data_IF_498626612503
#
_entry.id   IF_498626612503
#
_cell.length_a   1.000
_cell.length_b   1.000
_cell.length_c   1.000
_cell.angle_alpha   90.00
_cell.angle_beta   90.00
_cell.angle_gamma   90.00
#
_symmetry.space_group_name_H-M   'P 1'
#
loop_
_entity.id
_entity.type
_entity.pdbx_description
1 polymer ?
#
# COMPACT_ATOMS: atom_id res chain seq x y z
N UNK A 1 -9.82 -9.38 2.05
CA UNK A 1 -11.54 -9.55 2.51
C UNK A 1 -11.77 -8.36 3.80
N UNK A 2 -12.11 -7.14 3.75
CA UNK A 2 -12.51 -6.28 4.17
C UNK A 2 -12.94 -6.61 5.23
N UNK A 3 -12.04 -6.44 6.72
CA UNK A 3 -13.22 -6.69 8.01
C UNK A 3 -13.45 -5.73 8.24
N UNK A 4 -14.76 -5.07 8.72
CA UNK A 4 -15.48 -4.39 9.59
C UNK A 4 -14.22 -3.93 10.76
N UNK A 5 -14.32 -2.46 10.94
CA UNK A 5 -13.85 -2.84 12.55
C UNK A 5 -14.51 -2.15 13.33
N UNK A 6 -15.02 -2.89 14.54
CA UNK A 6 -15.58 -2.44 15.49
C UNK A 6 -15.74 -0.78 16.12
N UNK A 7 -16.61 -0.31 16.07
CA UNK A 7 -17.08 0.79 16.62
C UNK A 7 -16.93 0.94 18.13
N UNK A 8 -16.21 2.45 18.24
CA UNK A 8 -15.54 2.58 19.28
C UNK A 8 -15.97 3.99 20.25
N UNK A 9 -17.44 4.35 19.60
CA UNK A 9 -18.08 5.36 20.09
C UNK A 9 -19.52 4.76 20.36
N UNK A 10 -19.45 3.88 20.50
CA UNK A 10 -20.65 2.83 21.60
C UNK A 10 -19.84 2.57 22.93
N UNK A 11 -20.76 2.33 24.02
CA UNK A 11 -20.26 1.79 25.28
C UNK A 11 -19.74 0.72 25.13
N UNK A 12 -20.49 -0.38 24.21
CA UNK A 12 -19.71 -1.87 24.34
C UNK A 12 -19.07 -1.50 22.69
N UNK A 13 -18.10 -2.44 22.54
CA UNK A 13 -16.71 -2.81 21.06
C UNK A 13 -17.92 -4.05 20.94
N UNK A 14 -18.85 -4.87 21.47
CA UNK A 14 -19.70 -5.62 20.89
C UNK A 14 -20.63 -5.49 19.86
N UNK A 15 -20.28 -6.10 18.44
CA UNK A 15 -21.74 -5.95 17.42
C UNK A 15 -22.39 -7.16 17.46
N UNK A 16 -23.69 -6.07 18.85
CA UNK A 16 -24.91 -7.16 18.91
C UNK A 16 -25.07 -7.30 17.34
N UNK A 17 -25.79 -5.53 16.60
CA UNK A 17 -26.67 -5.79 15.09
C UNK A 17 -26.04 -7.01 14.20
N UNK A 18 -24.77 -7.65 14.37
CA UNK A 18 -24.39 -8.59 13.44
C UNK A 18 -24.49 -9.93 13.73
N UNK A 19 -23.92 -10.13 15.26
CA UNK A 19 -23.80 -11.32 15.67
C UNK A 19 -24.78 -11.36 17.01
N UNK A 20 -25.66 -10.97 17.16
CA UNK A 20 -26.64 -11.03 18.53
C UNK A 20 -27.76 -12.17 18.25
N UNK A 21 -27.96 -12.55 17.21
CA UNK A 21 -28.89 -13.08 17.47
C UNK A 21 -29.97 -12.64 17.21
N UNK A 22 -31.33 -13.13 18.58
CA UNK A 22 -32.31 -12.25 19.04
C UNK A 22 -32.51 -10.79 19.17
N UNK A 23 -30.95 -10.18 20.14
CA UNK A 23 -30.48 -9.38 20.69
C UNK A 23 -30.30 -8.50 19.18
N UNK A 24 -30.10 -8.79 18.17
CA UNK A 24 -29.55 -8.06 17.01
C UNK A 24 -30.79 -7.85 16.42
N UNK A 25 -32.03 -8.21 16.77
CA UNK A 25 -33.28 -7.73 16.12
C UNK A 25 -33.77 -6.31 17.66
N UNK A 26 -33.09 -6.26 18.15
CA UNK A 26 -33.66 -5.02 19.06
C UNK A 26 -33.38 -3.88 19.06
N UNK A 27 -31.64 -3.86 17.82
CA UNK A 27 -31.08 -2.97 18.07
C UNK A 27 -31.41 -2.60 16.27
N UNK A 28 -32.27 -1.45 15.69
CA UNK A 28 -31.60 -1.10 14.52
C UNK A 28 -30.49 -1.14 13.94
N UNK A 29 -29.86 -1.97 12.64
CA UNK A 29 -28.38 -1.94 12.46
C UNK A 29 -28.66 -0.73 11.46
N UNK A 30 -27.81 0.39 11.93
CA UNK A 30 -27.27 1.28 10.78
C UNK A 30 -26.45 0.68 10.27
N UNK A 31 -26.60 0.05 8.98
CA UNK A 31 -25.35 -0.90 7.95
C UNK A 31 -24.39 0.00 7.82
N UNK A 32 -25.32 1.46 7.34
CA UNK A 32 -24.13 2.44 6.68
C UNK A 32 -23.03 3.12 8.08
N UNK A 33 -23.22 3.00 9.03
CA UNK A 33 -22.35 3.40 10.36
C UNK A 33 -21.29 2.37 10.21
N UNK A 34 -21.35 1.45 9.93
CA UNK A 34 -20.11 0.32 10.00
C UNK A 34 -18.67 0.81 9.78
N UNK A 35 -17.81 1.06 10.41
CA UNK A 35 -16.09 1.38 10.18
C UNK A 35 -15.55 0.87 8.80
N UNK A 36 -16.53 0.84 7.85
CA UNK A 36 -15.80 0.46 6.49
C UNK A 36 -14.81 1.16 6.53
N UNK A 37 -13.32 0.92 5.89
CA UNK A 37 -12.47 1.76 5.19
C UNK A 37 -12.06 1.24 3.55
N UNK A 38 -12.98 0.66 3.01
CA UNK A 38 -12.76 0.11 1.91
C UNK A 38 -11.65 -0.72 1.27
N UNK A 39 -11.29 -0.84 0.22
CA UNK A 39 -10.01 -1.90 -0.34
C UNK A 39 -8.74 -1.64 0.04
N UNK A 40 -8.28 -2.52 0.53
CA UNK A 40 -6.68 -2.44 0.38
C UNK A 40 -5.84 -2.24 -1.01
N UNK A 41 -5.34 -1.23 -1.29
CA UNK A 41 -4.86 -1.63 -2.94
C UNK A 41 -3.31 -1.82 -2.51
N UNK A 42 -2.44 -2.31 -3.48
CA UNK A 42 -0.96 -2.12 -3.55
C UNK A 42 -0.79 -2.10 -4.35
N UNK A 43 0.20 -1.36 -4.84
CA UNK A 43 0.46 -0.53 -6.14
C UNK A 43 1.71 -1.95 -6.87
N UNK A 44 2.41 -1.08 -7.50
CA UNK A 44 3.17 -2.02 -8.46
C UNK A 44 4.40 -2.36 -8.38
N UNK A 45 5.17 -2.91 -8.52
CA UNK A 45 6.89 -3.40 -8.04
C UNK A 45 6.71 -3.38 -6.22
N UNK A 46 6.26 -3.62 -5.67
CA UNK A 46 6.23 -3.46 -4.11
C UNK A 46 6.78 -4.93 -3.73
N UNK A 47 7.54 -4.45 -2.53
CA UNK A 47 8.39 -5.63 -1.59
C UNK A 47 7.75 -5.12 -0.22
N UNK A 48 7.21 -6.30 -0.09
CA UNK A 48 6.35 -6.53 1.47
C UNK A 48 7.48 -7.81 2.31
N UNK A 49 7.90 -7.31 2.82
CA UNK A 49 8.90 -8.26 4.00
C UNK A 49 8.05 -9.60 4.85
N UNK A 50 8.79 -9.85 4.85
CA UNK A 50 7.95 -11.31 5.46
C UNK A 50 7.53 -10.98 7.48
N UNK A 51 5.73 -11.93 7.48
CA UNK A 51 4.80 -11.30 8.25
C UNK A 51 4.73 -9.70 8.61
N UNK A 52 4.49 -8.98 7.41
CA UNK A 52 3.82 -7.59 7.47
C UNK A 52 2.20 -7.91 7.60
N UNK A 53 1.94 -6.97 8.31
CA UNK A 53 0.39 -6.68 7.99
C UNK A 53 0.18 -5.70 7.86
N UNK A 54 -1.30 -5.39 7.12
CA UNK A 54 -1.93 -4.46 6.86
C UNK A 54 -3.39 -4.44 6.58
N UNK A 55 -3.50 -3.12 7.42
CA UNK A 55 -4.55 -2.80 7.76
C UNK A 55 -5.78 -2.58 6.31
N UNK A 56 -7.14 -2.76 7.17
CA UNK A 56 -8.64 -2.60 5.64
C UNK A 56 -8.01 -0.68 5.07
N UNK A 57 -8.61 -0.42 3.75
CA UNK A 57 -8.62 0.20 3.66
C UNK A 57 -7.23 1.14 3.31
N UNK A 58 -5.74 0.50 3.25
CA UNK A 58 -4.11 1.02 3.20
C UNK A 58 -4.28 0.70 1.94
N UNK A 59 -3.63 1.86 0.93
CA UNK A 59 -3.06 1.89 0.10
C UNK A 59 -1.40 2.21 -0.25
N UNK A 60 -1.13 1.05 -0.86
CA UNK A 60 0.68 1.24 -0.71
C UNK A 60 1.10 1.21 -2.44
N UNK A 61 1.94 2.83 -2.21
CA UNK A 61 1.95 2.84 -4.04
C UNK A 61 3.40 2.09 -4.05
N UNK A 62 3.67 2.38 -5.77
CA UNK A 62 4.20 1.89 -6.55
C UNK A 62 5.86 1.84 -6.04
N UNK A 63 6.47 0.69 -6.26
CA UNK A 63 7.93 0.90 -5.78
C UNK A 63 8.39 0.86 -4.14
N UNK A 64 7.38 0.75 -3.42
CA UNK A 64 7.39 0.90 -2.15
C UNK A 64 8.12 -0.52 -1.15
N UNK A 65 8.47 0.12 -0.30
CA UNK A 65 9.23 -1.28 0.58
C UNK A 65 8.69 -1.49 2.02
N UNK A 66 8.15 -2.27 2.41
CA UNK A 66 7.85 -2.47 3.68
C UNK A 66 8.57 -3.52 4.29
N UNK A 67 9.57 -2.93 5.67
CA UNK A 67 9.94 -4.20 6.36
C UNK A 67 8.96 -5.38 6.81
N UNK A 68 9.69 -6.21 7.23
CA UNK A 68 9.54 -7.20 8.32
C UNK A 68 8.77 -6.88 9.27
N UNK A 69 7.51 -8.01 9.72
CA UNK A 69 7.05 -7.73 10.72
C UNK A 69 6.58 -5.82 11.45
N UNK A 70 6.10 -5.38 10.31
CA UNK A 70 5.89 -4.27 10.06
C UNK A 70 3.95 -4.24 10.22
N UNK A 71 3.37 -3.34 10.85
CA UNK A 71 1.95 -3.16 10.77
C UNK A 71 1.56 -2.01 10.01
N UNK A 72 0.61 -1.67 8.89
CA UNK A 72 0.46 -0.93 8.10
C UNK A 72 -0.79 -0.12 8.36
N UNK A 73 -1.11 0.65 9.12
CA UNK A 73 -2.06 1.37 9.45
C UNK A 73 -3.00 2.69 8.60
N UNK A 74 -1.58 3.25 7.67
CA UNK A 74 -1.69 4.09 6.86
C UNK A 74 -1.08 3.93 5.57
N UNK A 75 -1.28 4.78 4.71
CA UNK A 75 -1.41 5.08 3.28
C UNK A 75 0.59 5.38 3.08
N UNK A 76 1.05 4.08 2.44
CA UNK A 76 2.71 3.91 1.82
C UNK A 76 2.89 5.35 0.49
N UNK A 77 3.69 6.13 0.47
CA UNK A 77 3.52 6.94 -0.66
C UNK A 77 4.68 5.86 -2.37
N UNK A 78 4.64 6.31 -3.22
CA UNK A 78 5.60 5.71 -3.95
C UNK A 78 6.65 5.84 -4.09
N UNK A 79 7.39 4.79 -3.80
CA UNK A 79 8.79 4.50 -3.94
C UNK A 79 9.45 4.44 -1.95
N UNK A 80 8.98 4.69 -1.30
CA UNK A 80 9.27 4.95 0.38
C UNK A 80 9.67 3.35 0.79
N UNK A 81 10.44 3.57 1.87
CA UNK A 81 10.67 2.59 2.59
C UNK A 81 9.81 2.86 4.00
N UNK A 82 9.24 1.91 4.26
CA UNK A 82 8.43 2.03 5.42
C UNK A 82 8.52 0.53 6.71
N UNK A 83 8.52 0.90 7.77
CA UNK A 83 8.82 -0.01 8.58
C UNK A 83 8.11 -0.07 10.45
N UNK A 84 7.92 -0.80 11.14
CA UNK A 84 7.93 -0.81 12.26
C UNK A 84 6.02 -1.29 12.27
N UNK A 85 6.04 -0.84 13.94
CA UNK A 85 4.69 -1.05 14.16
C UNK A 85 4.25 -0.46 15.23
N UNK A 86 3.31 0.91 15.61
CA UNK A 86 3.14 1.44 13.96
C UNK A 86 3.88 1.23 12.95
N UNK A 87 3.52 1.00 11.86
CA UNK A 87 4.65 1.53 10.20
C UNK A 87 4.60 2.96 9.82
N UNK A 88 5.84 3.32 10.26
CA UNK A 88 6.02 4.63 9.49
C UNK A 88 7.35 4.57 8.34
N UNK A 89 7.14 5.68 7.46
CA UNK A 89 8.32 5.96 6.42
C UNK A 89 9.35 6.32 7.20
N UNK A 90 10.73 5.87 6.83
CA UNK A 90 11.78 6.51 7.29
C UNK A 90 12.16 7.31 6.12
N UNK A 91 12.25 6.45 4.95
CA UNK A 91 12.91 7.26 3.98
C UNK A 91 12.52 6.93 2.41
N UNK A 92 12.58 7.58 1.58
CA UNK A 92 12.14 7.77 0.04
C UNK A 92 13.70 6.54 -0.68
N UNK A 93 13.30 6.04 -1.40
CA UNK A 93 14.45 4.89 -2.48
C UNK A 93 15.10 6.00 -3.34
N UNK A 94 14.14 7.02 -3.68
CA UNK A 94 15.33 7.87 -4.33
C UNK A 94 14.83 9.55 -4.43
N UNK A 95 15.50 10.09 -4.87
CA UNK A 95 15.19 11.83 -4.79
C UNK A 95 13.68 11.80 -5.55
N UNK A 96 12.99 12.79 -5.76
CA UNK A 96 11.60 13.20 -5.88
C UNK A 96 11.81 13.04 -7.92
N UNK A 97 12.70 14.01 -8.47
CA UNK A 97 12.63 14.09 -9.57
C UNK A 97 12.84 12.27 -10.36
N UNK A 98 13.89 11.56 -9.60
CA UNK A 98 13.90 9.90 -10.32
C UNK A 98 12.37 9.44 -10.03
N UNK A 99 11.93 9.44 -8.72
CA UNK A 99 10.52 8.95 -8.78
C UNK A 99 9.21 9.28 -9.46
N UNK A 100 9.48 10.56 -9.79
CA UNK A 100 8.41 11.20 -11.29
C UNK A 100 8.77 10.42 -12.44
N UNK A 101 10.16 10.56 -12.86
CA UNK A 101 10.39 9.60 -13.80
C UNK A 101 10.25 8.02 -14.06
N UNK A 102 10.32 7.50 -12.61
CA UNK A 102 10.26 6.29 -12.40
C UNK A 102 8.79 5.27 -12.72
N UNK A 103 7.89 6.65 -12.24
CA UNK A 103 6.44 6.54 -12.17
C UNK A 103 5.99 7.30 -13.43
N UNK A 104 6.59 7.75 -14.65
CA UNK A 104 6.28 7.91 -15.86
C UNK A 104 6.41 6.58 -16.99
N UNK A 105 7.89 5.78 -16.45
CA UNK A 105 8.32 5.10 -17.11
C UNK A 105 7.15 3.91 -16.97
N UNK A 106 6.66 3.60 -15.71
CA UNK A 106 5.64 2.40 -15.52
C UNK A 106 6.12 1.48 -16.35
N UNK A 107 6.96 0.57 -16.15
CA UNK A 107 8.17 -0.30 -16.67
C UNK A 107 7.33 -1.82 -16.57
N UNK A 108 6.34 -1.59 -15.56
CA UNK A 108 5.56 -3.15 -15.37
C UNK A 108 4.44 -3.39 -16.61
N UNK A 109 3.56 -2.14 -17.09
CA UNK A 109 2.85 -1.76 -18.14
C UNK A 109 3.63 -1.69 -19.52
N UNK A 110 4.71 -2.06 -19.39
CA UNK A 110 5.56 -2.30 -20.97
C UNK A 110 5.17 -3.56 -21.24
N UNK A 111 5.36 -3.62 -23.08
CA UNK A 111 5.24 -4.95 -23.40
C UNK A 111 6.88 -5.60 -23.22
N UNK A 112 6.68 -7.19 -23.23
CA UNK A 112 8.08 -8.10 -22.73
C UNK A 112 9.45 -7.31 -23.26
N UNK A 113 9.43 -7.19 -24.96
CA UNK A 113 10.41 -6.71 -25.42
C UNK A 113 11.17 -5.40 -25.03
N UNK A 114 9.63 -4.64 -24.44
CA UNK A 114 10.37 -3.32 -23.50
C UNK A 114 10.92 -3.70 -22.36
N UNK A 115 10.60 -4.91 -21.32
CA UNK A 115 11.22 -4.58 -20.46
C UNK A 115 12.39 -5.53 -20.37
N UNK A 116 12.71 -6.44 -21.50
CA UNK A 116 13.90 -6.97 -21.72
C UNK A 116 14.99 -5.83 -22.54
N UNK A 117 15.10 -4.77 -23.03
CA UNK A 117 15.49 -3.71 -22.86
C UNK A 117 15.58 -3.06 -21.96
N UNK A 118 15.10 -3.20 -21.10
CA UNK A 118 14.98 -1.72 -19.63
C UNK A 118 16.16 -2.66 -18.58
N UNK A 119 15.84 -4.11 -18.49
CA UNK A 119 16.43 -4.64 -17.88
C UNK A 119 18.10 -4.05 -17.36
N UNK A 120 18.81 -3.46 -17.99
CA UNK A 120 19.97 -3.47 -17.51
C UNK A 120 20.03 -1.89 -17.07
N UNK A 121 19.08 -1.40 -16.77
CA UNK A 121 18.66 -0.12 -16.95
C UNK A 121 18.20 -0.56 -15.33
N UNK A 122 17.29 -1.02 -14.83
CA UNK A 122 16.63 -1.64 -14.01
C UNK A 122 16.91 -2.53 -12.99
N UNK A 123 17.96 -2.90 -13.28
CA UNK A 123 19.19 -3.30 -12.42
C UNK A 123 20.55 -2.72 -12.43
N UNK A 124 20.61 -1.36 -12.62
CA UNK A 124 21.55 -0.72 -12.50
C UNK A 124 21.44 -0.01 -11.22
N UNK A 125 23.00 0.07 -10.68
CA UNK A 125 22.75 1.01 -9.05
C UNK A 125 23.39 2.44 -9.52
N UNK A 126 23.62 2.94 -10.71
CA UNK A 126 24.29 4.12 -10.97
C UNK A 126 23.04 4.71 -11.32
N UNK A 127 22.63 5.86 -10.34
CA UNK A 127 21.57 6.50 -10.45
C UNK A 127 21.45 7.74 -11.47
N UNK A 128 22.64 8.09 -12.12
CA UNK A 128 22.76 9.28 -13.07
C UNK A 128 22.69 8.45 -13.87
N UNK A 129 23.23 7.44 -14.97
CA UNK A 129 23.06 6.68 -15.43
C UNK A 129 21.45 6.47 -16.19
N UNK A 130 20.71 5.88 -14.96
CA UNK A 130 19.64 5.55 -14.93
C UNK A 130 18.44 6.87 -15.13
N UNK A 131 18.65 7.77 -14.59
CA UNK A 131 18.31 8.61 -14.93
C UNK A 131 17.77 9.69 -16.31
N UNK A 132 19.40 9.57 -16.84
CA UNK A 132 19.92 9.66 -18.10
C UNK A 132 18.88 8.81 -19.45
N UNK A 133 18.90 7.56 -18.73
CA UNK A 133 18.34 6.53 -20.32
C UNK A 133 16.76 6.49 -19.99
N UNK A 134 16.17 6.89 -18.68
CA UNK A 134 14.67 6.94 -18.66
C UNK A 134 14.78 8.19 -19.29
N UNK A 135 15.16 9.53 -19.35
CA UNK A 135 14.62 10.73 -19.42
C UNK A 135 14.88 10.57 -21.15
N UNK A 136 15.46 9.74 -22.13
CA UNK A 136 15.71 9.37 -23.29
C UNK A 136 14.64 8.66 -23.83
N UNK A 137 13.53 7.89 -22.69
CA UNK A 137 12.88 7.00 -22.93
C UNK A 137 11.43 7.46 -23.01
N UNK A 138 10.62 8.30 -22.38
CA UNK A 138 9.89 9.01 -22.03
C UNK A 138 9.27 10.43 -22.63
#
# INVERSE_FOLDING_TARGET
MNGANHRMDCVTTYPFYIMGGDWGSAIAPVKDELPLKGDTVVGNDVWIGQNVTVMPGVHIGDGAIIGTNSVVAKDIPPYCIAVGNPCRVVKKRFDDDLIDLLLKLKWWDKSIEEIESLMPILSCGDLEIVRNEIKARI
#
